data_IF_008021627639
#
_entry.id   IF_008021627639
#
_cell.length_a   1.000
_cell.length_b   1.000
_cell.length_c   1.000
_cell.angle_alpha   90.00
_cell.angle_beta   90.00
_cell.angle_gamma   90.00
#
_symmetry.space_group_name_H-M   'P 1'
#
loop_
_entity.id
_entity.type
_entity.pdbx_description
1 polymer ?
#
# COMPACT_ATOMS: atom_id res chain seq x y z
N UNK A 1 -10.01 6.59 15.78
CA UNK A 1 -10.85 5.45 15.79
C UNK A 1 -10.22 4.66 14.41
N UNK A 2 -9.08 3.46 14.39
CA UNK A 2 -8.94 2.43 14.03
C UNK A 2 -10.14 2.06 13.36
N UNK A 3 -9.61 2.09 11.41
CA UNK A 3 -10.68 1.85 10.99
C UNK A 3 -10.48 0.54 10.00
N UNK A 4 -11.06 -0.41 9.95
CA UNK A 4 -10.40 -2.19 9.30
C UNK A 4 -10.69 -1.93 7.96
N UNK A 5 -9.99 -1.90 7.23
CA UNK A 5 -9.44 -1.65 5.51
C UNK A 5 -10.32 -2.74 5.14
N UNK A 6 -10.66 -4.02 5.75
CA UNK A 6 -11.35 -5.38 5.00
C UNK A 6 -13.09 -4.81 5.24
N UNK A 7 -13.58 -4.13 6.00
CA UNK A 7 -14.70 -3.40 5.80
C UNK A 7 -14.88 -2.54 4.71
N UNK A 8 -14.20 -1.65 4.24
CA UNK A 8 -13.89 -0.92 3.22
C UNK A 8 -13.92 -1.98 1.82
N UNK A 9 -13.20 -2.28 1.77
CA UNK A 9 -13.44 -3.76 0.55
C UNK A 9 -14.66 -4.29 0.52
N UNK A 10 -15.47 -4.63 1.85
CA UNK A 10 -16.44 -5.57 1.78
C UNK A 10 -17.70 -4.38 1.47
N UNK A 11 -17.31 -3.11 1.32
CA UNK A 11 -18.60 -2.11 0.75
C UNK A 11 -18.07 -1.64 -0.41
N UNK A 12 -17.16 -1.84 -0.67
CA UNK A 12 -16.80 -1.48 -2.27
C UNK A 12 -17.29 -3.17 -3.11
N UNK A 13 -17.27 -3.99 -2.93
CA UNK A 13 -17.75 -5.57 -3.05
C UNK A 13 -19.37 -5.75 -3.52
N UNK A 14 -19.68 -4.25 -3.77
CA UNK A 14 -20.85 -3.99 -4.05
C UNK A 14 -21.05 -4.55 -5.41
N UNK A 15 -22.52 -5.63 -6.01
CA UNK A 15 -22.90 -6.01 -7.33
C UNK A 15 -22.80 -4.85 -8.25
N UNK A 16 -22.83 -3.51 -8.20
CA UNK A 16 -23.22 -2.48 -9.32
C UNK A 16 -20.99 -2.41 -9.86
N UNK A 17 -20.26 -2.57 -8.78
CA UNK A 17 -18.76 -2.53 -9.08
C UNK A 17 -18.38 -4.15 -9.72
N UNK A 18 -19.02 -5.46 -10.18
CA UNK A 18 -18.72 -6.32 -10.50
C UNK A 18 -17.81 -6.65 -11.77
N UNK A 19 -16.75 -6.56 -11.93
CA UNK A 19 -16.01 -6.61 -13.38
C UNK A 19 -15.22 -5.49 -13.60
N UNK A 20 -15.46 -4.62 -12.09
CA UNK A 20 -14.57 -3.21 -12.68
C UNK A 20 -13.26 -3.17 -11.40
N UNK A 21 -11.88 -2.52 -11.73
CA UNK A 21 -11.19 -2.48 -10.97
C UNK A 21 -11.03 -1.25 -9.81
N UNK A 22 -10.80 -2.07 -8.37
CA UNK A 22 -11.45 -1.15 -7.42
C UNK A 22 -10.29 -1.08 -6.59
N UNK A 23 -9.71 0.14 -6.38
CA UNK A 23 -8.39 0.85 -6.02
C UNK A 23 -8.15 1.11 -4.62
N UNK A 24 -7.68 0.66 -3.78
CA UNK A 24 -7.71 1.64 -2.70
C UNK A 24 -6.19 1.92 -1.92
N UNK A 25 -6.31 3.05 -1.94
CA UNK A 25 -4.58 4.32 -1.77
C UNK A 25 -4.53 4.25 -0.29
N UNK A 26 -4.15 3.16 0.91
CA UNK A 26 -3.76 3.69 1.71
C UNK A 26 -2.75 4.10 2.88
N UNK A 27 -2.70 5.50 2.58
CA UNK A 27 -1.86 6.16 3.51
C UNK A 27 -1.99 6.17 5.52
N UNK A 28 -1.41 5.12 5.59
CA UNK A 28 -1.81 5.07 7.70
C UNK A 28 -0.78 4.46 8.12
N UNK A 29 -0.40 4.56 9.34
CA UNK A 29 0.80 3.89 10.14
C UNK A 29 0.15 2.39 10.08
N UNK A 30 0.67 1.15 10.30
CA UNK A 30 0.05 0.20 10.33
C UNK A 30 0.66 -0.34 11.41
N UNK A 31 1.83 0.86 12.28
CA UNK A 31 2.24 -0.09 13.57
C UNK A 31 2.96 1.39 14.37
N UNK A 32 3.33 1.43 15.33
CA UNK A 32 4.74 2.09 15.56
C UNK A 32 5.93 2.08 15.47
N UNK A 33 6.73 0.99 14.68
CA UNK A 33 7.65 0.94 14.79
C UNK A 33 8.05 1.84 13.58
N UNK A 34 9.37 2.52 13.73
CA UNK A 34 10.06 3.30 12.66
C UNK A 34 10.89 2.15 12.13
N UNK A 35 11.16 2.39 10.86
CA UNK A 35 11.66 1.17 10.01
C UNK A 35 12.78 1.73 10.06
N UNK A 36 13.75 0.76 9.73
CA UNK A 36 15.28 0.72 9.78
C UNK A 36 15.95 -0.28 9.00
N UNK A 37 16.48 0.31 7.94
CA UNK A 37 16.92 -0.50 6.69
C UNK A 37 17.88 -1.68 7.08
N UNK A 38 17.27 -2.85 6.86
CA UNK A 38 18.14 -4.30 7.75
C UNK A 38 17.67 -5.12 6.80
N UNK A 39 19.18 -6.05 6.21
CA UNK A 39 18.85 -7.10 5.28
C UNK A 39 17.82 -8.22 6.00
N UNK A 40 16.92 -8.62 5.25
CA UNK A 40 16.26 -9.58 5.77
C UNK A 40 16.86 -10.77 5.06
N UNK A 41 16.86 -12.09 6.46
CA UNK A 41 16.86 -13.53 5.36
C UNK A 41 15.12 -14.03 5.08
N UNK A 42 15.38 -14.63 4.17
CA UNK A 42 13.82 -15.26 3.90
C UNK A 42 13.29 -16.31 4.50
N UNK A 43 12.08 -16.38 5.01
CA UNK A 43 11.94 -18.05 5.71
C UNK A 43 10.20 -17.73 5.08
N UNK A 44 9.52 -18.84 4.05
CA UNK A 44 8.17 -18.47 3.74
C UNK A 44 7.65 -19.94 4.23
N UNK A 45 6.84 -19.86 5.24
CA UNK A 45 5.68 -20.27 5.26
C UNK A 45 4.14 -20.30 5.56
N UNK A 46 3.76 -21.72 5.30
CA UNK A 46 1.98 -21.31 5.08
C UNK A 46 1.14 -21.73 6.16
N UNK A 47 0.71 -21.42 6.95
CA UNK A 47 -0.30 -22.24 8.00
C UNK A 47 -1.72 -22.08 8.08
N UNK A 48 -2.28 -23.01 7.24
CA UNK A 48 -4.07 -22.49 7.76
C UNK A 48 -4.65 -23.56 7.12
N UNK A 49 -5.74 -24.07 7.68
CA UNK A 49 -6.78 -24.75 6.82
C UNK A 49 -7.68 -24.01 6.23
N UNK A 50 -7.82 -24.12 4.72
CA UNK A 50 -8.97 -23.91 3.79
C UNK A 50 -10.41 -23.53 4.71
N UNK A 51 -10.46 -23.20 5.01
CA UNK A 51 -12.39 -22.43 5.38
C UNK A 51 -12.83 -21.66 4.07
N UNK A 52 -13.32 -22.19 3.34
CA UNK A 52 -14.19 -21.62 1.78
C UNK A 52 -15.05 -20.54 2.59
N UNK A 53 -14.12 -19.00 2.55
CA UNK A 53 -14.51 -17.80 2.43
C UNK A 53 -14.57 -17.71 1.32
N UNK A 54 -15.68 -17.18 0.51
CA UNK A 54 -15.29 -16.96 -1.06
C UNK A 54 -14.74 -16.14 -1.36
N UNK A 55 -13.88 -16.36 -1.79
CA UNK A 55 -12.54 -15.27 -2.57
C UNK A 55 -13.25 -14.72 -3.70
N UNK A 56 -14.40 -15.05 -4.41
CA UNK A 56 -14.89 -14.34 -5.09
C UNK A 56 -15.58 -12.92 -5.19
N UNK A 57 -15.67 -12.68 -3.76
CA UNK A 57 -16.32 -11.20 -3.43
C UNK A 57 -14.95 -10.32 -3.20
N UNK A 58 -13.96 -10.26 -3.75
CA UNK A 58 -12.59 -9.57 -3.18
C UNK A 58 -11.98 -9.30 -5.18
N UNK A 59 -12.70 -9.80 -5.73
CA UNK A 59 -11.73 -9.90 -7.55
C UNK A 59 -11.94 -8.21 -8.09
N UNK A 60 -11.03 -7.79 -8.39
CA UNK A 60 -10.87 -6.92 -9.00
C UNK A 60 -10.24 -6.01 -8.30
N UNK A 61 -9.81 -6.16 -6.82
CA UNK A 61 -9.08 -5.05 -5.88
C UNK A 61 -7.91 -5.15 -5.91
N UNK A 62 -7.24 -3.87 -5.79
CA UNK A 62 -5.96 -3.78 -5.44
C UNK A 62 -5.78 -2.70 -4.46
N UNK A 63 -4.87 -3.28 -3.34
CA UNK A 63 -5.09 -2.36 -2.18
C UNK A 63 -3.51 -2.08 -2.08
N UNK A 64 -3.11 -0.67 -2.02
CA UNK A 64 -1.42 -0.40 -1.79
C UNK A 64 -1.11 0.49 -1.12
N UNK A 65 -0.74 0.10 0.05
CA UNK A 65 -0.47 0.43 1.39
C UNK A 65 0.72 1.79 1.58
N UNK A 66 0.97 2.35 2.32
CA UNK A 66 2.12 3.61 2.39
C UNK A 66 3.33 3.02 3.19
N UNK A 67 3.00 1.91 3.45
CA UNK A 67 3.98 1.48 4.17
C UNK A 67 4.08 -0.40 4.64
N UNK A 68 4.72 -0.58 5.01
CA UNK A 68 4.90 -2.19 5.24
C UNK A 68 4.07 -2.53 6.72
N UNK A 69 3.43 -3.61 7.44
CA UNK A 69 2.67 -4.24 8.27
C UNK A 69 3.43 -3.70 9.48
N UNK A 70 3.12 -3.45 10.65
CA UNK A 70 3.79 -3.14 11.56
C UNK A 70 4.63 -1.76 11.92
N UNK A 71 4.80 -1.24 11.03
CA UNK A 71 5.72 -0.05 10.27
C UNK A 71 4.83 1.47 10.72
N UNK A 72 5.66 2.37 10.96
CA UNK A 72 4.86 3.91 10.84
C UNK A 72 5.06 4.36 9.64
N UNK A 73 3.95 5.38 9.36
CA UNK A 73 4.08 5.93 7.29
C UNK A 73 4.48 7.27 7.72
N UNK A 74 5.84 7.65 7.16
CA UNK A 74 6.13 8.92 7.23
C UNK A 74 5.75 9.85 6.50
N UNK A 75 5.71 10.84 6.85
CA UNK A 75 5.03 12.61 6.23
C UNK A 75 5.96 13.65 6.80
N UNK A 76 6.37 14.20 5.49
CA UNK A 76 6.92 15.60 5.54
C UNK A 76 5.72 16.76 6.37
N UNK A 77 6.53 17.42 7.15
CA UNK A 77 5.14 18.19 8.20
C UNK A 77 4.83 19.18 6.63
N UNK A 78 5.30 19.79 6.19
CA UNK A 78 4.95 21.17 4.84
C UNK A 78 4.82 20.09 3.87
N UNK A 79 5.73 19.15 3.01
CA UNK A 79 5.51 18.25 1.49
C UNK A 79 3.97 17.43 1.80
N UNK A 80 3.75 17.29 2.83
CA UNK A 80 2.54 16.12 3.07
C UNK A 80 3.69 14.52 3.37
N UNK A 81 2.42 13.66 2.85
CA UNK A 81 2.72 12.02 3.06
C UNK A 81 3.99 11.68 2.08
N UNK A 82 4.74 11.15 2.23
CA UNK A 82 5.51 10.51 0.82
C UNK A 82 5.04 9.67 0.16
N UNK A 83 4.40 8.62 0.44
CA UNK A 83 3.59 7.65 0.05
C UNK A 83 2.66 8.69 -1.11
N UNK A 84 2.18 9.38 -0.85
CA UNK A 84 0.96 10.01 -1.40
C UNK A 84 1.40 10.97 -2.39
N UNK A 85 2.71 11.87 -1.99
CA UNK A 85 3.47 12.80 -2.69
C UNK A 85 4.16 11.90 -3.94
N UNK A 86 5.24 10.81 -3.92
CA UNK A 86 5.47 9.85 -5.09
C UNK A 86 4.11 9.56 -5.99
N UNK A 87 2.90 8.61 -5.39
CA UNK A 87 1.78 8.54 -6.06
C UNK A 87 1.20 9.38 -7.10
N UNK A 88 1.08 10.46 -6.47
CA UNK A 88 0.75 11.76 -7.56
C UNK A 88 1.89 12.15 -8.57
N UNK A 89 3.26 11.93 -8.31
CA UNK A 89 3.76 12.77 -9.13
C UNK A 89 3.83 11.06 -10.31
N UNK A 90 4.08 10.56 -10.03
CA UNK A 90 4.07 8.97 -10.74
C UNK A 90 2.84 8.63 -11.77
N UNK A 91 1.73 9.06 -11.16
CA UNK A 91 0.36 9.31 -11.82
C UNK A 91 0.49 9.63 -12.68
N UNK A 92 0.61 11.24 -12.52
CA UNK A 92 0.60 12.38 -13.52
C UNK A 92 1.86 12.21 -15.01
N UNK A 93 2.70 11.58 -14.12
CA UNK A 93 3.84 11.25 -15.37
C UNK A 93 3.71 9.86 -16.21
N UNK A 94 3.00 8.94 -15.74
CA UNK A 94 3.34 8.19 -16.35
C UNK A 94 1.48 6.84 -16.88
N UNK A 95 0.52 7.92 -16.69
CA UNK A 95 -0.92 7.50 -16.02
C UNK A 95 -1.03 7.29 -17.73
N UNK A 96 -0.95 7.62 -18.82
CA UNK A 96 -1.24 7.59 -20.43
C UNK A 96 -0.26 6.14 -21.00
N UNK A 97 0.37 5.44 -20.23
CA UNK A 97 1.46 4.77 -20.77
C UNK A 97 1.93 3.48 -19.98
N UNK A 98 1.41 3.58 -18.83
CA UNK A 98 1.93 2.34 -18.01
C UNK A 98 0.12 1.47 -16.88
N UNK A 99 0.53 0.51 -16.54
CA UNK A 99 0.05 0.10 -15.75
C UNK A 99 -0.39 0.15 -14.65
N UNK A 100 -1.11 0.69 -13.77
CA UNK A 100 -1.18 1.09 -12.28
C UNK A 100 -0.10 0.09 -11.42
N UNK A 101 0.17 -0.99 -11.83
CA UNK A 101 1.25 -1.98 -10.99
C UNK A 101 2.64 -1.33 -11.32
N UNK A 102 2.72 -0.88 -12.46
CA UNK A 102 4.00 -0.74 -12.91
C UNK A 102 4.37 0.94 -12.35
N UNK A 103 3.34 1.92 -12.42
CA UNK A 103 3.06 3.07 -11.64
C UNK A 103 3.62 3.03 -10.10
N UNK A 104 2.59 2.15 -9.30
CA UNK A 104 2.98 1.42 -7.77
C UNK A 104 4.27 1.05 -7.48
N UNK A 105 5.11 0.54 -8.57
CA UNK A 105 6.04 -0.06 -8.48
C UNK A 105 7.27 0.90 -8.76
N UNK A 106 6.98 1.58 -9.67
CA UNK A 106 7.65 2.88 -9.31
C UNK A 106 7.92 4.03 -8.51
N UNK A 107 6.85 4.07 -7.74
CA UNK A 107 6.20 4.85 -6.76
C UNK A 107 6.95 3.71 -5.38
N UNK A 108 6.71 3.08 -5.28
CA UNK A 108 8.12 1.90 -4.16
C UNK A 108 9.31 2.27 -4.09
N UNK A 109 9.35 2.41 -5.27
CA UNK A 109 10.92 2.53 -5.67
C UNK A 109 11.62 3.85 -5.23
N UNK A 110 10.48 5.08 -5.24
CA UNK A 110 10.82 6.38 -5.05
C UNK A 110 10.91 6.35 -3.95
N UNK A 111 9.71 5.76 -3.24
CA UNK A 111 9.49 6.18 -1.28
C UNK A 111 10.90 5.67 -0.91
N UNK A 112 11.43 4.17 -1.34
CA UNK A 112 11.83 3.83 -0.79
C UNK A 112 13.07 4.45 -0.79
N UNK A 113 13.83 5.50 -1.67
CA UNK A 113 14.90 5.78 -1.86
C UNK A 113 15.30 6.68 -1.02
N UNK A 114 13.81 7.66 -0.71
CA UNK A 114 13.88 8.66 0.46
C UNK A 114 14.68 8.52 1.56
N UNK A 115 15.10 9.95 2.16
CA UNK A 115 15.84 9.46 3.90
C UNK A 115 15.20 11.19 4.57
N UNK A 116 14.99 10.45 5.55
CA UNK A 116 14.74 11.89 6.85
C UNK A 116 16.19 12.60 7.29
N UNK A 117 15.82 13.43 8.12
CA UNK A 117 17.26 14.26 8.94
C UNK A 117 17.70 13.43 9.75
N UNK A 118 17.21 12.18 10.36
CA UNK A 118 17.29 11.39 11.12
C UNK A 118 17.53 10.25 10.63
N UNK A 119 17.70 9.91 9.27
CA UNK A 119 18.19 9.06 8.44
C UNK A 119 16.81 7.88 8.31
N UNK A 120 15.55 8.41 8.38
CA UNK A 120 14.06 7.31 8.52
C UNK A 120 13.60 7.12 7.01
N UNK A 121 13.37 6.17 7.39
CA UNK A 121 13.92 5.65 5.55
C UNK A 121 11.66 5.00 5.61
N UNK A 122 11.18 4.40 4.38
CA UNK A 122 9.62 4.04 4.45
C UNK A 122 9.51 3.23 2.93
N UNK A 123 9.11 1.62 3.39
CA UNK A 123 8.85 0.89 2.35
C UNK A 123 7.40 0.96 1.93
N UNK A 124 6.60 0.99 1.08
CA UNK A 124 5.22 1.05 0.94
C UNK A 124 4.86 -1.00 0.61
#
# INVERSE_FOLDING_TARGET
IPVNVKSIERAMAAEKLTGKPKLLFVQACQGPDLQSAVEIPQKLEHDGPSSEKTASVFVDFLVAWSTVPGFASVRHIEKGSWFIQELCVKLRELHQRDHIMDILTAVINDVSGKRGYANECMVP
#
